data_IF_667793782510
#
_entry.id   IF_667793782510
#
_cell.length_a   1.000
_cell.length_b   1.000
_cell.length_c   1.000
_cell.angle_alpha   90.00
_cell.angle_beta   90.00
_cell.angle_gamma   90.00
#
_symmetry.space_group_name_H-M   'P 1'
#
loop_
_entity.id
_entity.type
_entity.pdbx_description
1 polymer ?
#
# COMPACT_ATOMS: atom_id res chain seq x y z
N UNK A 1 9.67 12.87 1.34
CA UNK A 1 8.12 12.08 1.59
C UNK A 1 8.05 10.71 2.59
N UNK A 2 6.53 10.99 2.84
CA UNK A 2 6.60 9.36 4.00
C UNK A 2 5.14 8.92 4.08
N UNK A 3 4.35 7.78 4.31
CA UNK A 3 3.19 7.30 3.98
C UNK A 3 2.73 6.18 4.63
N UNK A 4 1.89 5.61 3.90
CA UNK A 4 1.17 4.17 4.50
C UNK A 4 1.32 3.46 3.28
N UNK A 5 1.16 1.85 3.49
CA UNK A 5 0.98 0.56 2.85
C UNK A 5 -0.40 0.31 3.14
N UNK A 6 -1.18 0.05 2.26
CA UNK A 6 -2.23 -0.42 2.46
C UNK A 6 -2.82 -1.54 1.43
N UNK A 7 -2.15 -2.18 1.44
CA UNK A 7 -2.58 -3.26 0.32
C UNK A 7 -2.67 -4.78 1.23
N UNK A 8 -3.14 -5.48 0.65
CA UNK A 8 -2.44 -7.24 0.79
C UNK A 8 -3.14 -7.61 2.17
N UNK A 9 -3.25 -9.15 2.52
CA UNK A 9 -4.21 -9.70 3.17
C UNK A 9 -4.15 -9.72 4.83
N UNK A 10 -3.04 -9.11 5.21
CA UNK A 10 -3.20 -8.36 5.98
C UNK A 10 -4.07 -7.62 7.12
N UNK A 11 -4.16 -6.25 5.65
CA UNK A 11 -5.01 -5.37 5.84
C UNK A 11 -6.54 -5.94 6.00
N UNK A 12 -6.71 -6.52 4.72
CA UNK A 12 -7.89 -7.54 4.69
C UNK A 12 -8.62 -8.14 6.09
N UNK A 13 -7.82 -8.77 6.50
CA UNK A 13 -8.00 -9.83 7.86
C UNK A 13 -8.13 -8.30 9.22
N UNK A 14 -7.66 -7.68 9.08
CA UNK A 14 -7.55 -6.22 9.94
C UNK A 14 -8.64 -5.52 9.75
N UNK A 15 -9.17 -4.82 8.42
CA UNK A 15 -10.58 -4.02 8.42
C UNK A 15 -12.02 -5.74 8.81
N UNK A 16 -11.33 -6.33 8.58
CA UNK A 16 -12.69 -8.16 9.34
C UNK A 16 -13.31 -7.71 10.30
N UNK A 17 -11.74 -7.77 11.08
CA UNK A 17 -11.42 -7.68 12.77
C UNK A 17 -12.24 -6.66 13.09
N UNK A 18 -12.43 -5.59 12.32
CA UNK A 18 -12.72 -4.11 13.11
C UNK A 18 -13.79 -4.29 12.11
N UNK A 19 -14.88 -5.19 11.76
CA UNK A 19 -16.33 -4.47 11.46
C UNK A 19 -16.22 -3.50 9.98
N UNK A 20 -15.21 -3.42 9.45
CA UNK A 20 -15.39 -2.43 8.60
C UNK A 20 -14.87 -2.80 6.74
N UNK A 21 -14.91 -1.68 6.39
CA UNK A 21 -14.27 -1.87 4.79
C UNK A 21 -12.66 -2.41 4.85
N UNK A 22 -11.85 -2.61 3.67
CA UNK A 22 -10.79 -2.01 4.12
C UNK A 22 -10.18 -0.95 3.64
N UNK A 23 -10.67 -0.38 2.63
CA UNK A 23 -11.03 1.06 2.46
C UNK A 23 -10.80 2.34 3.51
N UNK A 24 -12.14 1.64 4.48
CA UNK A 24 -12.49 2.70 5.25
C UNK A 24 -11.31 2.62 6.62
N UNK A 25 -10.91 1.24 6.72
CA UNK A 25 -10.09 0.90 7.57
C UNK A 25 -8.83 1.72 7.52
N UNK A 26 -8.29 1.40 6.16
CA UNK A 26 -7.34 2.17 6.04
C UNK A 26 -6.96 4.19 5.63
N UNK A 27 -7.99 4.34 5.91
CA UNK A 27 -8.64 5.68 5.81
C UNK A 27 -8.49 6.52 7.14
N UNK A 28 -8.79 5.55 8.20
CA UNK A 28 -8.53 5.85 9.51
C UNK A 28 -7.49 5.48 9.79
N UNK A 29 -6.35 4.68 9.59
CA UNK A 29 -5.29 4.36 10.17
C UNK A 29 -4.57 5.31 9.11
N UNK A 30 -4.66 5.60 7.96
CA UNK A 30 -3.25 6.70 7.49
C UNK A 30 -3.93 8.27 8.32
N UNK A 31 -4.76 8.45 8.40
CA UNK A 31 -5.01 9.91 8.98
C UNK A 31 -3.94 9.99 10.68
N UNK A 32 -4.40 9.17 11.04
CA UNK A 32 -3.52 8.40 12.51
C UNK A 32 -2.05 8.39 12.24
N UNK A 33 -1.77 8.07 11.50
CA UNK A 33 -0.15 7.77 10.85
C UNK A 33 0.40 9.23 10.40
N UNK A 34 -0.48 9.86 9.61
CA UNK A 34 -0.23 11.66 9.69
C UNK A 34 0.36 12.17 11.01
N UNK A 35 -1.00 12.23 11.25
CA UNK A 35 -1.09 12.80 12.99
C UNK A 35 -0.46 12.65 14.04
N UNK A 36 0.46 11.34 13.98
CA UNK A 36 1.97 11.00 14.64
C UNK A 36 3.27 11.43 14.15
N UNK A 37 3.05 11.73 12.44
CA UNK A 37 4.70 12.24 11.79
C UNK A 37 4.17 13.80 12.13
N UNK A 38 3.43 14.19 12.08
CA UNK A 38 3.02 15.31 12.38
C UNK A 38 3.44 15.77 14.37
N UNK A 39 3.02 15.21 15.04
CA UNK A 39 3.19 15.22 16.50
C UNK A 39 4.94 15.29 16.85
N UNK A 40 5.67 14.27 16.06
CA UNK A 40 6.74 13.93 16.02
C UNK A 40 7.82 14.85 15.36
N UNK A 41 6.88 16.27 14.88
CA UNK A 41 8.17 16.95 14.05
C UNK A 41 8.48 16.45 13.01
N UNK A 42 8.04 15.07 12.42
CA UNK A 42 8.74 14.56 11.47
C UNK A 42 9.03 15.16 9.80
N UNK A 43 10.02 15.88 9.83
CA UNK A 43 10.17 16.48 8.10
C UNK A 43 9.77 15.87 6.97
N UNK A 44 8.23 16.16 6.21
CA UNK A 44 8.13 15.37 5.02
C UNK A 44 7.28 16.41 4.11
N UNK A 45 7.73 16.53 3.09
CA UNK A 45 6.99 16.87 1.76
C UNK A 45 5.65 16.29 1.42
N UNK A 46 5.84 15.23 1.41
CA UNK A 46 4.31 14.07 0.84
C UNK A 46 3.98 13.07 2.21
N UNK A 47 2.98 13.47 2.32
CA UNK A 47 2.60 11.87 2.80
C UNK A 47 1.21 11.48 1.77
N UNK A 48 2.18 10.08 1.67
CA UNK A 48 1.72 9.12 0.44
C UNK A 48 0.96 7.79 0.90
N UNK A 49 -0.13 7.88 -0.03
CA UNK A 49 -0.68 6.12 0.61
C UNK A 49 -0.43 5.54 -0.73
N UNK A 50 -0.54 3.88 -0.44
CA UNK A 50 -0.56 3.24 -1.51
C UNK A 50 -2.30 2.79 -2.78
N UNK A 51 -3.22 3.58 -1.95
CA UNK A 51 -4.36 3.57 -2.47
C UNK A 51 -4.51 4.63 -3.60
N UNK A 52 -3.82 5.55 -3.32
CA UNK A 52 -3.65 6.58 -4.73
C UNK A 52 -3.78 6.42 -5.92
N UNK A 53 -4.23 7.14 -7.04
CA UNK A 53 -4.10 6.86 -8.24
C UNK A 53 -2.87 6.10 -8.89
N UNK A 54 -1.68 7.79 -8.69
CA UNK A 54 -0.45 8.09 -9.08
C UNK A 54 0.50 6.72 -8.93
N UNK A 55 0.29 5.92 -7.50
CA UNK A 55 1.04 4.76 -6.97
C UNK A 55 0.63 3.81 -7.91
N UNK A 56 -0.78 3.58 -8.09
CA UNK A 56 -1.48 2.51 -8.98
C UNK A 56 -0.90 2.45 -10.22
N UNK A 57 -0.58 3.88 -11.04
CA UNK A 57 0.05 3.90 -12.19
C UNK A 57 1.42 3.53 -12.29
N UNK A 58 2.07 3.73 -11.64
CA UNK A 58 3.42 3.87 -10.98
C UNK A 58 3.76 2.35 -11.24
N UNK A 59 3.24 1.51 -10.07
CA UNK A 59 3.17 0.43 -9.94
C UNK A 59 2.84 -1.05 -11.23
N UNK A 60 1.75 -0.32 -11.99
CA UNK A 60 1.27 -0.48 -13.01
C UNK A 60 2.71 -0.61 -14.13
N UNK A 61 2.93 0.73 -14.38
CA UNK A 61 4.14 0.77 -15.04
C UNK A 61 5.00 -0.10 -15.10
N UNK A 62 5.62 -0.28 -13.47
CA UNK A 62 7.08 -1.04 -13.39
C UNK A 62 6.78 -2.57 -14.32
N UNK A 63 5.36 -2.86 -13.97
CA UNK A 63 4.96 -4.08 -13.91
C UNK A 63 5.08 -4.36 -15.74
N UNK A 64 4.77 -3.33 -16.74
CA UNK A 64 4.54 -3.35 -17.70
C UNK A 64 5.58 -3.66 -18.21
N UNK A 65 6.75 -2.83 -17.92
CA UNK A 65 7.89 -2.84 -18.28
C UNK A 65 8.74 -3.96 -18.03
N UNK A 66 8.63 -4.78 -17.25
CA UNK A 66 8.71 -6.10 -16.87
C UNK A 66 8.63 -7.20 -17.47
N UNK A 67 7.53 -6.86 -17.81
CA UNK A 67 6.93 -8.09 -18.73
C UNK A 67 7.35 -7.71 -20.09
N UNK A 68 7.48 -6.66 -21.02
CA UNK A 68 8.24 -6.13 -21.86
C UNK A 68 9.68 -6.20 -22.36
N UNK A 69 10.43 -6.53 -21.09
CA UNK A 69 11.72 -7.22 -21.60
C UNK A 69 11.90 -8.11 -20.65
N UNK A 70 10.74 -9.48 -20.65
CA UNK A 70 11.03 -10.64 -20.47
C UNK A 70 11.22 -10.92 -19.01
N UNK A 71 11.20 -10.39 -17.78
CA UNK A 71 11.49 -10.11 -16.65
C UNK A 71 10.27 -11.31 -16.12
N UNK A 72 9.40 -11.31 -16.32
CA UNK A 72 8.11 -12.06 -15.82
C UNK A 72 7.79 -12.64 -16.61
N UNK A 73 7.76 -14.50 -16.01
CA UNK A 73 7.17 -15.72 -16.46
C UNK A 73 6.31 -16.16 -15.05
N UNK A 74 5.40 -16.88 -15.78
CA UNK A 74 4.21 -17.90 -14.52
C UNK A 74 4.97 -19.33 -14.32
N UNK A 75 4.80 -19.39 -12.90
CA UNK A 75 4.96 -20.38 -12.65
C UNK A 75 4.15 -20.50 -11.63
N UNK A 76 4.55 -22.05 -10.84
CA UNK A 76 3.64 -22.01 -8.98
C UNK A 76 4.75 -22.27 -8.27
N UNK A 77 3.99 -21.73 -6.93
CA UNK A 77 4.99 -21.04 -5.37
C UNK A 77 4.25 -22.28 -4.65
N UNK A 78 5.61 -22.82 -4.03
CA UNK A 78 4.73 -23.97 -3.07
C UNK A 78 6.25 -23.70 -1.81
N UNK A 79 5.60 -22.89 -1.23
CA UNK A 79 6.35 -22.62 0.35
C UNK A 79 5.16 -21.93 1.57
N UNK A 80 6.19 -21.33 2.49
CA UNK A 80 5.28 -21.40 3.57
C UNK A 80 4.41 -20.22 3.57
N UNK A 81 4.63 -19.50 2.96
CA UNK A 81 3.94 -18.02 2.38
C UNK A 81 4.34 -17.06 1.44
#
# INVERSE_FOLDING_TARGET
STGTDEHGLKIQQAATRAGTTPRAFVDGTAARFQAMADRMDCAYDRFIRTTEPDHYAAAQEIWRRMEANGDIYRDKYAGWY
#
